data_IF_256462009846
#
_entry.id   IF_256462009846
#
_cell.length_a   1.000
_cell.length_b   1.000
_cell.length_c   1.000
_cell.angle_alpha   90.00
_cell.angle_beta   90.00
_cell.angle_gamma   90.00
#
_symmetry.space_group_name_H-M   'P 1'
#
loop_
_entity.id
_entity.type
_entity.pdbx_description
1 polymer ?
#
# COMPACT_ATOMS: atom_id res chain seq x y z
N UNK A 1 4.93 9.56 5.45
CA UNK A 1 4.14 10.08 6.13
C UNK A 1 4.59 9.78 7.94
N UNK A 2 4.89 10.84 8.42
CA UNK A 2 4.90 10.50 10.24
C UNK A 2 4.09 10.56 10.90
N UNK A 3 4.24 9.35 11.96
CA UNK A 3 3.52 9.47 13.02
C UNK A 3 4.30 9.53 13.60
N UNK A 4 4.62 10.22 15.32
CA UNK A 4 4.81 9.67 16.51
C UNK A 4 4.65 8.94 17.61
N UNK A 5 5.49 8.57 18.13
CA UNK A 5 5.46 7.55 19.01
C UNK A 5 4.54 8.40 20.54
N UNK A 6 4.26 7.79 21.07
CA UNK A 6 3.23 8.94 22.37
C UNK A 6 3.96 7.51 23.48
N UNK A 7 5.06 8.05 24.26
CA UNK A 7 5.44 7.30 25.61
C UNK A 7 4.69 8.00 26.36
N UNK A 8 3.37 6.88 27.10
CA UNK A 8 3.01 7.34 28.42
C UNK A 8 3.31 7.13 29.92
N UNK A 9 4.06 8.35 30.46
CA UNK A 9 4.36 8.57 31.58
C UNK A 9 3.28 7.86 32.71
N UNK A 10 4.50 7.10 33.39
CA UNK A 10 3.74 6.51 34.95
C UNK A 10 3.00 7.36 35.52
N UNK A 11 1.80 7.17 36.45
CA UNK A 11 1.75 7.57 37.89
C UNK A 11 1.24 6.40 38.57
N UNK A 12 1.30 6.31 39.53
CA UNK A 12 1.03 5.29 40.33
C UNK A 12 -0.27 5.29 41.29
N UNK A 13 -0.95 4.53 41.33
CA UNK A 13 -1.79 3.83 42.64
C UNK A 13 -3.03 4.66 42.98
N UNK A 14 -4.41 4.80 43.15
CA UNK A 14 -5.15 4.09 43.79
C UNK A 14 -6.46 4.02 43.77
N UNK A 15 -7.27 2.33 44.22
CA UNK A 15 -8.48 2.18 44.15
C UNK A 15 -9.42 2.26 43.35
N UNK A 16 -10.09 0.73 43.57
CA UNK A 16 -11.64 0.51 42.49
C UNK A 16 -12.64 1.14 42.78
N UNK A 17 -13.05 2.11 41.84
CA UNK A 17 -15.08 2.02 41.90
C UNK A 17 -14.88 1.58 40.09
N UNK A 18 -15.63 0.63 39.42
CA UNK A 18 -15.82 0.29 38.48
C UNK A 18 -17.35 0.84 38.26
N UNK A 19 -16.91 2.34 37.28
CA UNK A 19 -18.12 2.98 36.83
C UNK A 19 -18.18 3.37 35.08
N UNK A 20 -18.61 2.67 34.70
CA UNK A 20 -18.65 2.39 32.95
C UNK A 20 -18.51 3.89 32.65
N UNK A 21 -16.98 3.70 32.23
CA UNK A 21 -16.88 4.89 30.92
C UNK A 21 -16.31 3.78 29.41
N UNK A 22 -17.40 3.02 28.90
CA UNK A 22 -17.03 2.73 27.65
C UNK A 22 -17.65 3.48 26.09
N UNK A 23 -18.23 4.89 26.28
CA UNK A 23 -18.75 5.59 25.43
C UNK A 23 -18.09 7.22 25.50
N UNK A 24 -16.81 7.45 26.84
CA UNK A 24 -15.95 8.54 26.36
C UNK A 24 -14.72 8.55 25.62
N UNK A 25 -14.55 7.07 25.16
CA UNK A 25 -13.15 7.02 24.09
C UNK A 25 -13.93 7.23 23.22
N UNK A 26 -14.08 8.03 21.89
CA UNK A 26 -14.22 8.23 20.82
C UNK A 26 -13.49 6.63 20.01
N UNK A 27 -13.60 6.24 18.36
CA UNK A 27 -12.99 5.33 18.24
C UNK A 27 -11.43 5.35 18.40
N UNK A 28 -10.84 4.08 19.10
CA UNK A 28 -9.27 4.23 19.50
C UNK A 28 -8.77 4.89 17.96
N UNK A 29 -7.81 5.70 17.87
CA UNK A 29 -6.75 5.66 16.73
C UNK A 29 -6.96 5.10 15.62
N UNK A 30 -7.28 4.46 14.57
CA UNK A 30 -7.20 3.22 14.24
C UNK A 30 -6.23 4.15 12.76
N UNK A 31 -5.19 3.55 12.56
CA UNK A 31 -4.84 3.50 11.12
C UNK A 31 -5.21 2.01 10.22
N UNK A 32 -6.18 1.90 9.37
CA UNK A 32 -6.71 1.25 8.27
C UNK A 32 -4.83 0.95 7.19
N UNK A 33 -4.43 -0.41 7.70
CA UNK A 33 -3.56 -0.25 6.88
C UNK A 33 -4.16 -1.05 5.79
N UNK A 34 -3.89 -0.48 4.58
CA UNK A 34 -4.86 -1.01 3.38
C UNK A 34 -3.93 -2.15 2.81
N UNK A 35 -4.75 -3.23 3.11
CA UNK A 35 -3.83 -4.06 2.66
C UNK A 35 -4.69 -5.74 2.73
N UNK A 36 -5.49 -6.18 1.55
CA UNK A 36 -5.64 -7.41 1.63
C UNK A 36 -5.93 -7.52 0.31
N UNK A 37 -5.04 -8.20 -0.48
CA UNK A 37 -4.79 -8.61 -1.94
C UNK A 37 -5.20 -10.45 -1.46
N UNK A 38 -6.44 -10.86 -1.67
CA UNK A 38 -6.71 -12.35 -1.34
C UNK A 38 -5.65 -13.21 -2.10
N UNK A 39 -4.67 -13.69 -1.53
CA UNK A 39 -3.86 -14.44 -2.25
C UNK A 39 -2.71 -14.09 -2.03
N UNK A 40 -2.21 -13.25 -1.72
CA UNK A 40 -0.49 -12.82 -1.70
C UNK A 40 -0.52 -12.39 -0.51
N UNK A 41 0.86 -12.95 0.04
CA UNK A 41 1.86 -12.39 0.79
C UNK A 41 1.68 -11.07 0.89
N UNK A 42 1.15 -10.72 2.16
CA UNK A 42 1.03 -9.21 2.61
C UNK A 42 1.95 -7.86 3.04
N UNK A 43 2.80 -8.32 1.95
CA UNK A 43 3.50 -6.90 1.47
C UNK A 43 3.51 -5.97 0.25
N UNK A 44 2.69 -6.14 -0.38
CA UNK A 44 2.06 -5.19 -1.22
C UNK A 44 1.49 -3.57 -0.44
N UNK A 45 1.70 -2.86 -0.41
CA UNK A 45 1.21 -1.27 -0.09
C UNK A 45 0.61 -0.65 -1.31
N UNK A 46 -0.87 -0.58 -1.43
CA UNK A 46 -0.93 0.35 -2.13
C UNK A 46 -1.19 1.99 -1.76
N UNK A 47 -0.20 2.85 -2.26
CA UNK A 47 0.42 3.93 -2.08
C UNK A 47 0.00 5.69 -3.05
N UNK A 48 -0.54 6.45 -2.79
CA UNK A 48 -1.06 7.60 -3.70
C UNK A 48 0.43 8.42 -3.70
N UNK A 49 1.54 8.69 -2.80
CA UNK A 49 2.58 9.12 -2.63
C UNK A 49 3.65 8.50 -3.48
N UNK A 50 3.71 7.18 -3.96
CA UNK A 50 4.89 6.48 -4.69
C UNK A 50 4.43 7.08 -6.08
N UNK A 51 5.70 7.22 -6.63
CA UNK A 51 5.79 7.47 -8.08
C UNK A 51 5.66 6.70 -8.80
N UNK A 52 6.52 5.48 -8.36
CA UNK A 52 6.71 4.12 -9.04
C UNK A 52 6.04 2.93 -8.17
N UNK A 53 5.95 1.81 -8.86
CA UNK A 53 5.56 0.51 -8.58
C UNK A 53 7.07 0.22 -8.14
N UNK A 54 7.07 -0.73 -6.57
CA UNK A 54 8.49 -0.84 -6.02
C UNK A 54 8.21 -2.63 -5.24
N UNK A 55 9.11 -3.37 -6.05
CA UNK A 55 9.43 -4.69 -5.54
C UNK A 55 10.45 -5.02 -4.33
N UNK A 56 10.45 -5.87 -3.53
CA UNK A 56 11.63 -6.03 -2.70
C UNK A 56 12.22 -7.40 -2.87
N UNK A 57 11.65 -8.05 -4.08
CA UNK A 57 11.58 -9.17 -4.27
C UNK A 57 11.42 -9.86 -6.26
N UNK A 58 12.52 -9.92 -6.42
CA UNK A 58 12.85 -10.20 -8.10
C UNK A 58 12.12 -11.29 -8.49
N UNK A 59 11.31 -12.46 -7.65
CA UNK A 59 10.75 -13.33 -8.03
C UNK A 59 9.41 -13.24 -8.26
N UNK A 60 9.19 -11.80 -8.22
CA UNK A 60 8.00 -11.23 -8.54
C UNK A 60 7.19 -10.42 -10.16
N UNK A 61 8.53 -10.73 -10.71
CA UNK A 61 8.50 -10.64 -11.78
C UNK A 61 7.98 -11.50 -13.08
N UNK A 62 7.03 -11.39 -13.49
CA UNK A 62 6.74 -12.16 -15.11
C UNK A 62 8.40 -12.11 -16.20
N UNK A 63 8.73 -10.74 -16.27
CA UNK A 63 9.77 -10.37 -17.18
C UNK A 63 10.58 -9.81 -16.43
N UNK A 64 11.64 -9.48 -16.45
CA UNK A 64 12.81 -8.69 -15.96
C UNK A 64 14.12 -8.30 -16.44
N UNK A 65 14.79 -6.92 -16.68
CA UNK A 65 16.06 -6.80 -16.76
C UNK A 65 16.53 -6.32 -15.76
N UNK A 66 18.02 -6.07 -16.12
CA UNK A 66 18.87 -4.82 -15.32
C UNK A 66 18.27 -3.69 -15.40
N UNK A 67 18.40 -3.04 -14.25
CA UNK A 67 18.27 -1.44 -14.18
C UNK A 67 19.56 -1.27 -14.62
N UNK A 68 18.98 -0.20 -16.16
CA UNK A 68 20.44 0.28 -16.38
C UNK A 68 20.45 2.29 -16.31
N UNK A 69 19.40 2.60 -15.51
CA UNK A 69 19.56 4.26 -14.78
C UNK A 69 20.66 4.50 -13.92
N UNK A 70 20.88 5.29 -13.46
CA UNK A 70 21.46 6.20 -12.33
C UNK A 70 20.97 6.43 -11.16
N UNK A 71 19.22 6.10 -11.10
CA UNK A 71 18.85 7.08 -9.95
C UNK A 71 18.99 6.10 -9.30
N UNK A 72 18.52 6.36 -7.82
CA UNK A 72 17.77 6.11 -6.87
C UNK A 72 16.64 5.82 -6.35
N UNK A 73 15.80 5.11 -5.57
CA UNK A 73 14.56 5.36 -4.97
C UNK A 73 14.86 6.11 -3.89
N UNK A 74 14.41 6.92 -3.73
CA UNK A 74 14.25 8.39 -2.85
C UNK A 74 13.15 7.81 -1.49
N UNK A 75 12.79 7.22 -0.36
CA UNK A 75 11.91 6.83 0.64
C UNK A 75 11.57 8.71 1.04
N UNK A 76 10.23 8.73 2.04
CA UNK A 76 10.01 9.91 3.08
C UNK A 76 11.03 10.25 4.18
N UNK A 77 11.90 9.84 4.41
CA UNK A 77 13.38 10.16 5.38
C UNK A 77 14.30 10.41 4.55
N UNK A 78 14.24 10.62 3.34
CA UNK A 78 15.46 11.19 2.54
C UNK A 78 16.46 9.72 2.16
N UNK A 79 16.43 8.82 2.83
CA UNK A 79 17.53 7.85 2.03
C UNK A 79 17.41 7.41 0.89
N UNK A 80 18.64 6.78 -0.13
CA UNK A 80 18.63 6.52 -1.25
C UNK A 80 18.76 5.16 -1.08
N UNK A 81 18.00 4.29 -2.07
CA UNK A 81 17.92 2.90 -2.13
C UNK A 81 18.32 2.33 -3.69
N UNK A 82 18.94 1.90 -3.82
CA UNK A 82 19.67 1.77 -4.90
C UNK A 82 18.72 0.07 -6.04
N UNK A 83 18.25 0.96 -7.00
CA UNK A 83 17.49 -0.27 -7.94
C UNK A 83 18.43 -1.42 -8.52
N UNK A 84 17.78 -2.23 -8.97
CA UNK A 84 18.53 -3.13 -9.17
C UNK A 84 18.11 -3.84 -10.42
N UNK A 85 16.67 -3.95 -10.85
CA UNK A 85 16.29 -4.56 -11.92
C UNK A 85 14.61 -3.66 -12.20
N UNK A 86 14.09 -3.98 -13.24
CA UNK A 86 13.18 -3.20 -13.67
C UNK A 86 12.05 -4.36 -14.45
N UNK A 87 10.99 -4.51 -14.93
CA UNK A 87 10.17 -5.02 -14.89
C UNK A 87 8.78 -5.18 -14.59
N UNK A 88 7.70 -6.07 -15.55
CA UNK A 88 6.39 -6.31 -15.04
C UNK A 88 5.48 -7.49 -14.41
N UNK A 89 4.57 -7.26 -14.08
CA UNK A 89 3.86 -8.45 -13.43
C UNK A 89 2.65 -8.20 -13.62
N UNK A 90 1.65 -9.29 -13.96
CA UNK A 90 0.01 -9.13 -13.42
C UNK A 90 -0.20 -9.99 -11.95
N UNK A 91 -0.37 -8.97 -11.23
CA UNK A 91 -1.52 -8.82 -10.04
C UNK A 91 -2.79 -9.46 -10.39
N UNK A 92 -3.40 -10.36 -9.70
CA UNK A 92 -4.28 -11.26 -10.05
C UNK A 92 -5.58 -10.81 -8.74
N UNK A 93 -6.57 -10.74 -9.29
CA UNK A 93 -7.74 -9.84 -8.89
C UNK A 93 -9.09 -10.91 -8.37
N UNK A 94 -10.06 -10.68 -7.82
CA UNK A 94 -11.41 -11.39 -7.53
C UNK A 94 -11.77 -10.76 -9.40
N UNK A 95 -11.92 -9.74 -10.14
CA UNK A 95 -12.49 -9.26 -11.32
C UNK A 95 -11.49 -9.73 -12.32
N UNK A 96 -10.19 -9.99 -12.09
CA UNK A 96 -9.09 -10.03 -13.16
C UNK A 96 -7.68 -10.26 -13.03
N UNK A 97 -7.09 -9.29 -13.59
CA UNK A 97 -5.40 -8.90 -13.14
C UNK A 97 -5.19 -7.53 -13.76
N UNK A 98 -4.54 -6.80 -12.62
CA UNK A 98 -3.89 -5.47 -12.91
C UNK A 98 -2.51 -5.43 -13.93
N UNK A 99 -2.42 -5.41 -14.67
CA UNK A 99 -0.81 -5.56 -14.95
C UNK A 99 -0.19 -3.85 -14.56
N UNK A 100 1.15 -4.60 -13.90
CA UNK A 100 1.91 -3.73 -13.28
C UNK A 100 3.06 -3.40 -14.28
N UNK A 101 3.09 -2.37 -14.95
CA UNK A 101 4.62 -2.31 -15.71
C UNK A 101 5.53 -0.92 -14.83
N UNK A 102 6.66 -1.23 -15.65
CA UNK A 102 7.95 -0.39 -15.19
C UNK A 102 8.27 -0.32 -13.43
N UNK A 103 8.09 -1.98 -13.28
CA UNK A 103 8.35 -2.04 -11.44
C UNK A 103 9.80 -1.99 -10.90
N UNK A 104 10.26 -1.86 -10.47
CA UNK A 104 11.42 -1.25 -9.59
C UNK A 104 11.77 -2.07 -8.67
N UNK A 105 12.85 -3.08 -9.15
CA UNK A 105 13.54 -3.70 -7.58
C UNK A 105 14.39 -2.85 -6.82
N UNK A 106 13.83 -2.92 -5.67
CA UNK A 106 14.71 -2.35 -4.70
C UNK A 106 14.53 -3.81 -3.52
N UNK A 107 16.05 -4.02 -3.43
CA UNK A 107 15.94 -5.52 -2.27
C UNK A 107 15.89 -4.81 -0.84
N UNK A 108 16.60 -3.27 -0.26
CA UNK A 108 16.59 -2.91 0.85
C UNK A 108 15.44 -2.10 1.12
N UNK A 109 13.86 -2.00 0.28
CA UNK A 109 12.89 -1.89 1.00
C UNK A 109 12.24 -2.83 1.87
N UNK A 110 11.94 -1.98 3.10
CA UNK A 110 10.61 -3.21 3.90
C UNK A 110 9.62 -3.84 3.24
N UNK A 111 8.80 -2.96 2.22
CA UNK A 111 7.40 -3.16 1.60
C UNK A 111 7.75 -2.93 0.29
N UNK A 112 6.57 -4.12 -0.42
CA UNK A 112 5.81 -3.48 -1.70
C UNK A 112 5.66 -2.52 -2.09
N UNK A 113 5.48 -1.88 -3.02
CA UNK A 113 4.32 -0.46 -3.08
C UNK A 113 3.92 -0.63 -4.72
N UNK A 114 2.54 -0.60 -4.51
CA UNK A 114 1.63 0.23 -5.94
C UNK A 114 2.08 1.25 -5.80
N UNK A 115 1.78 2.06 -6.95
CA UNK A 115 2.29 3.40 -7.28
C UNK A 115 -0.19 3.55 -7.71
N UNK A 116 -0.77 4.23 -6.76
CA UNK A 116 -1.82 4.31 -7.34
C UNK A 116 -2.16 5.28 -8.86
N UNK A 117 -1.21 6.15 -9.19
CA UNK A 117 -1.21 6.50 -10.22
C UNK A 117 -1.05 6.15 -11.89
N UNK A 118 -0.29 5.04 -11.47
CA UNK A 118 0.45 4.53 -12.61
C UNK A 118 -1.00 3.20 -12.60
N UNK A 119 -1.27 2.53 -11.27
CA UNK A 119 -2.37 1.57 -11.48
C UNK A 119 -3.36 1.91 -12.41
N UNK A 120 -3.67 3.18 -11.85
CA UNK A 120 -4.86 4.20 -12.78
C UNK A 120 -4.79 3.93 -13.83
N UNK A 121 -3.22 4.56 -14.16
CA UNK A 121 -3.00 5.14 -16.21
C UNK A 121 -3.26 3.51 -16.60
N UNK A 122 -2.39 2.43 -16.27
CA UNK A 122 -2.19 1.58 -17.11
C UNK A 122 -3.11 0.35 -17.39
N UNK A 123 -4.42 0.51 -16.63
CA UNK A 123 -5.40 -0.36 -16.24
C UNK A 123 -6.63 0.37 -16.55
N UNK A 124 -6.52 1.61 -16.96
CA UNK A 124 -8.20 2.65 -16.98
C UNK A 124 -8.97 2.43 -16.49
N UNK A 125 -8.55 2.45 -14.77
CA UNK A 125 -9.17 2.01 -13.53
C UNK A 125 -9.44 3.72 -12.46
N UNK A 126 -9.98 3.39 -11.84
CA UNK A 126 -9.84 4.79 -10.45
C UNK A 126 -10.09 3.93 -9.21
N UNK A 127 -9.37 4.58 -8.10
CA UNK A 127 -9.47 4.21 -6.84
C UNK A 127 -10.60 4.32 -6.10
N UNK A 128 -11.53 4.63 -5.36
CA UNK A 128 -12.51 5.86 -4.60
C UNK A 128 -12.37 5.14 -3.47
N UNK A 129 -12.01 5.86 -2.56
CA UNK A 129 -11.86 5.91 -0.94
C UNK A 129 -13.16 6.26 -0.37
N UNK A 130 -13.62 5.75 0.57
CA UNK A 130 -14.77 5.36 1.84
C UNK A 130 -14.44 5.55 2.62
N UNK A 131 -15.37 6.38 3.82
CA UNK A 131 -14.77 6.33 5.31
C UNK A 131 -14.34 4.74 6.07
N UNK A 132 -14.17 3.91 5.06
CA UNK A 132 -13.97 2.29 5.86
C UNK A 132 -12.97 1.83 5.10
N UNK A 133 -13.10 1.80 3.68
CA UNK A 133 -12.25 0.89 2.64
C UNK A 133 -12.10 1.99 1.40
N UNK A 134 -11.67 0.98 0.35
CA UNK A 134 -11.18 1.77 -0.66
C UNK A 134 -11.84 0.51 -2.33
N UNK A 135 -12.09 0.72 -3.46
CA UNK A 135 -12.76 0.14 -4.50
C UNK A 135 -12.00 0.60 -5.73
N UNK A 136 -11.31 -0.30 -6.24
CA UNK A 136 -10.82 -0.11 -7.67
C UNK A 136 -12.04 -0.18 -9.20
N UNK A 137 -12.47 1.02 -9.88
CA UNK A 137 -13.36 0.76 -10.53
C UNK A 137 -12.64 0.70 -11.96
N UNK A 138 -13.23 -0.12 -12.64
CA UNK A 138 -12.64 -0.12 -13.99
C UNK A 138 -13.89 0.80 -15.29
N UNK A 139 -13.00 1.71 -15.35
CA UNK A 139 -13.74 2.66 -16.90
C UNK A 139 -14.27 2.00 -17.94
N UNK A 140 -15.49 1.10 -17.46
CA UNK A 140 -16.16 0.52 -19.03
C UNK A 140 -17.01 1.40 -19.41
N UNK A 141 -17.57 1.57 -20.91
CA UNK A 141 -18.39 2.82 -21.09
C UNK A 141 -19.82 2.38 -20.64
N UNK A 142 -20.13 2.29 -19.82
CA UNK A 142 -21.68 1.25 -19.21
C UNK A 142 -21.72 0.47 -18.19
N UNK A 143 -20.99 -0.05 -17.45
CA UNK A 143 -21.07 -1.16 -16.95
C UNK A 143 -20.21 -0.64 -15.83
N UNK A 144 -19.81 -0.75 -14.44
CA UNK A 144 -19.07 -0.23 -13.31
C UNK A 144 -18.33 -1.73 -13.13
N UNK A 145 -17.63 -2.07 -13.32
CA UNK A 145 -16.85 -3.41 -12.79
C UNK A 145 -16.42 -3.14 -11.53
N UNK A 146 -16.85 -2.68 -10.08
CA UNK A 146 -15.99 -2.79 -8.93
C UNK A 146 -15.17 -3.78 -8.41
N UNK A 147 -14.01 -3.94 -7.68
CA UNK A 147 -13.67 -4.35 -7.48
C UNK A 147 -12.71 -3.57 -5.76
N UNK A 148 -13.96 -4.13 -4.40
CA UNK A 148 -13.71 -4.14 -3.03
C UNK A 148 -12.14 -4.52 -2.99
N UNK A 149 -11.61 -3.76 -2.02
CA UNK A 149 -10.54 -4.00 -1.05
C UNK A 149 -10.87 -3.56 -0.01
N UNK A 150 -10.45 -4.52 1.24
CA UNK A 150 -10.26 -4.10 2.52
C UNK A 150 -9.39 -3.47 3.09
#
# INVERSE_FOLDING_TARGET
MVSTTIHANHLSTTNLSTIFFSSLLGPLPRANYAAQINGFNSNWLLDSGASHHVTVDLNNFSFHSYYEGSEDIIIGDGTKLNITHTGSMNLPSIAGSFLLSNILCVPNMKKNLISVSKLCHSNNVSIEFLSTHFFCEGSSHGNTTGTRFQ
#
